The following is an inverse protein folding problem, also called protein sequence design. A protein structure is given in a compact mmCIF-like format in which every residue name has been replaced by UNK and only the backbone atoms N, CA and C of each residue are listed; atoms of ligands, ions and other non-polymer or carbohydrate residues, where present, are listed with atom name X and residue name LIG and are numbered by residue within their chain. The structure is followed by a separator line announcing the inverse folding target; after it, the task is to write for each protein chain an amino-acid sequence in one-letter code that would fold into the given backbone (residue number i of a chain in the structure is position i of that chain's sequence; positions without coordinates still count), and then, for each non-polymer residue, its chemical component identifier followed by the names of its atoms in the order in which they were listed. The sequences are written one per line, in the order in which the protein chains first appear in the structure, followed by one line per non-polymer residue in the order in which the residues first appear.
data_IF_813367430263
#
_entry.id   IF_813367430263
#
_cell.length_a   1.000
_cell.length_b   1.000
_cell.length_c   1.000
_cell.angle_alpha   90.00
_cell.angle_beta   90.00
_cell.angle_gamma   90.00
#
_symmetry.space_group_name_H-M   'P 1'
#
loop_
_entity.id
_entity.type
_entity.pdbx_description
1 polymer ?
#
# COMPACT_ATOMS: atom_id res chain seq x y z
N UNK A 1 -2.46 44.85 8.64
CA UNK A 1 -0.97 44.35 7.97
C UNK A 1 -0.88 42.83 7.44
N UNK A 2 -1.02 42.19 6.87
CA UNK A 2 -0.83 41.40 5.88
C UNK A 2 -0.28 40.04 6.91
N UNK A 3 -0.86 38.65 6.88
CA UNK A 3 -0.49 37.28 6.80
C UNK A 3 -1.26 36.89 6.26
N UNK A 4 -1.46 36.82 5.11
CA UNK A 4 -2.99 35.39 4.75
C UNK A 4 -1.77 34.58 3.56
N UNK A 5 -0.90 33.86 3.97
CA UNK A 5 0.03 32.65 3.38
C UNK A 5 -0.95 31.84 3.51
N UNK A 6 -2.36 31.22 3.16
CA UNK A 6 -3.10 30.13 3.53
C UNK A 6 -2.17 29.38 2.57
N UNK A 7 -1.85 28.38 3.25
CA UNK A 7 -1.09 26.97 2.56
C UNK A 7 -1.93 26.10 1.28
N UNK A 8 -1.33 26.51 0.20
CA UNK A 8 -2.27 25.66 -1.00
C UNK A 8 -2.45 24.33 -1.09
N UNK A 9 -3.37 23.40 -0.59
CA UNK A 9 -3.51 22.60 -1.03
C UNK A 9 -3.12 21.89 -2.47
N UNK A 10 -2.93 20.79 -2.66
CA UNK A 10 -2.18 20.10 -4.16
C UNK A 10 -3.16 20.00 -4.82
N UNK A 11 -3.13 20.67 -6.23
CA UNK A 11 -3.87 21.27 -6.93
C UNK A 11 -4.07 20.06 -7.95
N UNK A 12 -5.63 20.26 -8.67
CA UNK A 12 -5.38 19.14 -9.98
C UNK A 12 -4.24 19.08 -11.34
N UNK A 13 -3.50 20.75 -11.25
CA UNK A 13 -2.24 20.69 -11.86
C UNK A 13 -1.22 20.27 -11.24
N UNK A 14 -0.97 20.09 -10.17
CA UNK A 14 0.31 19.17 -9.48
C UNK A 14 0.01 17.71 -9.94
N UNK A 15 -0.89 17.33 -9.82
CA UNK A 15 -1.40 15.89 -10.17
C UNK A 15 -0.58 15.57 -11.54
N UNK A 16 -0.89 16.12 -12.70
CA UNK A 16 -0.67 16.83 -14.29
C UNK A 16 0.89 16.00 -14.49
N UNK A 17 1.76 17.02 -13.23
CA UNK A 17 3.01 16.72 -13.36
C UNK A 17 3.59 15.59 -12.82
N UNK A 18 2.96 14.94 -11.90
CA UNK A 18 3.20 13.59 -11.83
C UNK A 18 2.91 12.61 -12.93
N UNK A 19 1.61 12.72 -13.84
CA UNK A 19 1.45 11.97 -15.13
C UNK A 19 2.36 11.99 -15.76
N UNK A 20 2.62 12.85 -16.17
CA UNK A 20 4.18 13.49 -16.83
C UNK A 20 5.21 12.50 -16.62
N UNK A 21 5.69 12.67 -14.85
CA UNK A 21 6.90 12.12 -14.81
C UNK A 21 6.49 10.36 -15.15
N UNK A 22 5.37 9.61 -14.97
CA UNK A 22 5.02 8.50 -15.20
C UNK A 22 4.76 7.83 -16.67
N UNK A 23 4.67 9.27 -17.96
CA UNK A 23 4.63 9.07 -19.18
C UNK A 23 5.61 8.77 -19.77
N UNK A 24 6.59 9.59 -18.92
CA UNK A 24 8.89 9.76 -19.02
C UNK A 24 8.86 8.27 -18.51
N UNK A 25 8.85 7.84 -17.83
CA UNK A 25 9.34 6.63 -17.44
C UNK A 25 8.68 5.06 -18.29
N UNK A 26 7.42 5.47 -18.42
CA UNK A 26 6.84 4.53 -19.67
C UNK A 26 7.27 4.28 -20.95
N UNK A 27 7.63 5.54 -21.35
CA UNK A 27 8.35 5.52 -22.63
C UNK A 27 9.56 4.98 -22.51
N UNK A 28 10.47 5.18 -21.18
CA UNK A 28 11.42 4.86 -21.22
C UNK A 28 11.58 3.01 -21.10
N UNK A 29 10.65 2.60 -21.43
CA UNK A 29 10.17 1.23 -20.79
C UNK A 29 9.98 0.71 -19.06
N UNK A 30 10.09 1.68 -18.00
CA UNK A 30 10.26 1.88 -17.00
C UNK A 30 9.21 1.69 -16.31
N UNK A 31 8.74 0.60 -15.23
CA UNK A 31 7.23 0.99 -14.45
C UNK A 31 7.48 1.38 -13.34
N UNK A 32 8.96 2.07 -12.96
CA UNK A 32 9.36 2.94 -11.39
C UNK A 32 9.77 3.72 -11.92
N UNK A 33 9.75 5.03 -10.71
CA UNK A 33 10.74 5.58 -11.11
C UNK A 33 12.16 5.72 -10.49
N UNK A 34 13.04 6.85 -10.91
CA UNK A 34 14.45 6.88 -10.46
C UNK A 34 13.91 7.77 -9.00
N UNK A 35 14.77 7.22 -8.35
CA UNK A 35 14.47 8.72 -6.93
C UNK A 35 14.81 9.55 -7.19
N UNK A 36 15.34 10.38 -7.80
CA UNK A 36 15.27 12.17 -8.16
C UNK A 36 13.50 12.23 -8.53
N UNK A 37 12.78 11.42 -9.54
CA UNK A 37 11.56 11.99 -9.99
C UNK A 37 10.83 11.61 -8.86
N UNK A 38 11.09 10.33 -7.77
CA UNK A 38 10.16 10.18 -6.40
C UNK A 38 10.23 11.61 -5.99
N UNK A 39 11.28 11.85 -5.43
CA UNK A 39 11.90 13.45 -4.57
C UNK A 39 10.83 14.87 -5.11
N UNK A 40 10.41 14.18 -6.52
CA UNK A 40 9.43 15.41 -7.35
C UNK A 40 7.87 15.23 -6.84
N UNK A 41 7.54 13.88 -6.82
CA UNK A 41 6.24 13.73 -5.97
C UNK A 41 6.52 14.35 -4.21
N UNK A 42 7.55 13.85 -3.57
CA UNK A 42 7.02 14.48 -2.36
C UNK A 42 7.25 15.56 -2.06
N UNK A 43 8.02 16.31 -2.91
CA UNK A 43 7.45 17.98 -3.18
C UNK A 43 6.41 18.58 -3.87
N UNK A 44 5.88 17.52 -4.50
CA UNK A 44 4.17 17.91 -4.90
C UNK A 44 3.69 17.80 -4.04
N UNK A 45 3.45 16.87 -2.81
CA UNK A 45 2.79 16.17 -2.18
C UNK A 45 2.70 17.18 -0.53
N UNK A 46 4.02 17.81 -1.02
CA UNK A 46 4.45 18.84 0.81
C UNK A 46 5.55 18.00 1.50
N UNK A 47 6.15 16.93 1.17
CA UNK A 47 7.06 15.90 1.95
C UNK A 47 8.39 16.69 1.43
N UNK A 48 9.50 17.08 2.29
CA UNK A 48 10.29 17.71 2.23
C UNK A 48 11.61 16.79 1.77
N UNK A 49 12.33 17.34 1.04
CA UNK A 49 13.57 16.48 0.35
C UNK A 49 14.80 16.82 0.67
N UNK A 50 16.18 16.30 0.68
CA UNK A 50 16.99 16.79 0.73
C UNK A 50 17.36 18.01 -1.11
N UNK A 51 18.00 18.74 -1.16
CA UNK A 51 18.99 19.22 -2.20
C UNK A 51 19.37 17.99 -2.73
N UNK A 52 19.33 18.33 -4.10
CA UNK A 52 19.96 16.87 -4.94
C UNK A 52 20.07 18.12 -6.38
N UNK A 53 20.68 17.31 -7.17
CA UNK A 53 21.02 16.75 -8.64
C UNK A 53 21.13 15.47 -9.25
N UNK A 54 20.38 15.17 -10.53
CA UNK A 54 21.04 13.53 -10.88
C UNK A 54 21.90 14.16 -12.02
N UNK A 55 23.48 13.21 -12.06
CA UNK A 55 24.36 13.36 -13.21
C UNK A 55 24.84 12.36 -13.67
N UNK A 56 23.79 11.86 -15.35
CA UNK A 56 23.89 11.17 -15.96
C UNK A 56 25.17 10.08 -16.18
N UNK A 57 25.51 9.15 -16.10
CA UNK A 57 26.02 8.51 -16.11
C UNK A 57 27.52 8.89 -17.60
N UNK A 58 28.69 8.92 -16.73
CA UNK A 58 29.49 9.57 -18.24
C UNK A 58 29.95 10.77 -18.10
N UNK A 59 29.05 11.42 -17.32
CA UNK A 59 29.31 12.94 -16.69
C UNK A 59 30.15 13.29 -15.99
N UNK A 60 30.90 14.75 -15.95
CA UNK A 60 31.15 14.95 -14.87
C UNK A 60 30.93 16.24 -14.03
N UNK A 61 30.96 16.39 -12.68
CA UNK A 61 30.43 16.69 -11.46
C UNK A 61 30.83 18.22 -11.72
N UNK A 62 30.50 19.49 -11.47
CA UNK A 62 30.62 20.85 -11.57
C UNK A 62 30.68 21.15 -10.34
N UNK A 63 31.25 22.69 -9.99
CA UNK A 63 30.95 22.91 -8.90
C UNK A 63 29.82 24.14 -8.94
N UNK A 64 29.23 24.59 -10.15
CA UNK A 64 28.03 25.19 -9.78
C UNK A 64 26.36 24.02 -9.91
N UNK A 65 26.81 22.58 -10.01
CA UNK A 65 25.85 22.16 -9.29
C UNK A 65 26.01 21.62 -8.16
N UNK A 66 27.45 21.76 -7.09
CA UNK A 66 27.29 21.42 -6.19
C UNK A 66 26.64 22.96 -5.10
N UNK A 67 27.10 23.64 -5.51
CA UNK A 67 27.09 25.20 -4.87
C UNK A 67 25.47 25.40 -4.50
N UNK A 68 24.46 24.57 -4.78
CA UNK A 68 23.24 24.91 -3.76
C UNK A 68 23.03 23.89 -2.81
N UNK A 69 24.15 22.66 -2.68
CA UNK A 69 24.54 21.86 -1.76
C UNK A 69 24.57 22.54 -0.62
N UNK A 70 23.55 22.71 0.41
CA UNK A 70 24.15 23.91 2.17
C UNK A 70 25.08 23.00 2.63
N UNK A 71 24.93 21.67 3.35
CA UNK A 71 25.87 21.12 3.65
C UNK A 71 26.96 20.42 3.23
N UNK A 72 27.94 20.90 4.60
CA UNK A 72 29.98 20.17 4.22
C UNK A 72 30.01 18.80 3.70
N UNK A 73 28.62 18.03 3.88
CA UNK A 73 28.89 16.73 3.58
C UNK A 73 27.56 16.58 2.05
N UNK A 74 27.79 15.53 0.86
CA UNK A 74 26.57 14.83 0.54
C UNK A 74 26.63 13.65 0.33
N UNK A 75 25.80 13.38 0.13
CA UNK A 75 25.37 12.01 0.03
C UNK A 75 25.59 11.38 -1.74
N UNK A 76 26.50 10.71 -2.22
CA UNK A 76 26.68 10.07 -3.20
C UNK A 76 25.81 8.66 -3.55
N UNK A 77 24.58 8.42 -4.17
CA UNK A 77 23.78 7.29 -4.24
C UNK A 77 23.95 6.95 -5.95
N UNK A 78 24.02 5.83 -6.03
CA UNK A 78 24.25 5.21 -7.58
C UNK A 78 22.59 5.13 -7.74
N UNK A 79 22.06 5.04 -8.92
CA UNK A 79 20.77 5.05 -9.75
C UNK A 79 21.20 4.04 -10.66
N UNK A 80 20.43 2.77 -10.59
CA UNK A 80 20.46 1.54 -11.28
C UNK A 80 19.32 0.91 -10.98
N UNK A 81 18.22 0.83 -12.16
CA UNK A 81 17.16 -0.29 -12.19
C UNK A 81 17.28 -1.80 -11.36
N UNK A 82 18.85 -1.77 -11.55
CA UNK A 82 18.59 -3.19 -10.52
C UNK A 82 19.60 -3.79 -9.55
N UNK A 83 19.28 -2.55 -8.61
CA UNK A 83 20.50 -1.95 -7.40
C UNK A 83 18.68 -1.56 -6.41
N UNK A 84 18.62 -2.25 -5.96
CA UNK A 84 17.19 -1.74 -4.91
C UNK A 84 17.77 -1.62 -3.49
N UNK A 85 18.77 -2.85 -3.05
CA UNK A 85 19.84 -2.47 -1.94
C UNK A 85 20.81 -1.65 -1.91
N UNK A 86 21.26 -0.36 -2.59
CA UNK A 86 22.51 0.04 -3.09
C UNK A 86 23.02 -0.34 -1.56
N UNK A 87 22.89 0.26 -0.29
CA UNK A 87 23.98 0.05 0.60
C UNK A 87 24.61 -0.84 0.29
N UNK A 88 24.63 -2.26 0.41
CA UNK A 88 24.95 -3.45 0.64
C UNK A 88 26.28 -3.45 -0.31
N UNK A 89 25.94 -2.99 -1.29
CA UNK A 89 26.78 -3.38 -2.39
C UNK A 89 27.62 -2.02 -2.67
N UNK A 90 27.80 -1.54 -1.60
CA UNK A 90 28.46 -0.01 -1.51
C UNK A 90 28.04 1.18 -2.38
N UNK A 91 26.79 1.00 -3.29
CA UNK A 91 25.93 2.05 -3.52
C UNK A 91 25.42 3.67 -3.18
N UNK A 92 26.25 3.60 -1.90
CA UNK A 92 25.82 4.77 -0.82
C UNK A 92 27.27 5.17 -0.32
N UNK A 93 27.43 6.44 -0.32
CA UNK A 93 28.82 6.75 0.00
C UNK A 93 28.27 8.74 0.61
N UNK A 94 29.19 9.20 1.89
CA UNK A 94 28.87 10.29 2.07
C UNK A 94 30.31 10.91 2.16
N UNK A 95 30.75 11.84 1.17
CA UNK A 95 32.15 12.27 1.08
C UNK A 95 31.48 13.58 1.21
N UNK A 96 32.95 14.68 1.44
CA UNK A 96 32.88 16.10 1.47
C UNK A 96 32.43 16.72 0.12
N UNK A 97 31.77 17.92 0.56
CA UNK A 97 31.11 18.65 -0.52
C UNK A 97 32.37 19.67 -1.14
N UNK A 98 32.61 19.09 -1.94
CA UNK A 98 33.98 18.82 -3.32
C UNK A 98 33.84 18.47 -4.59
N UNK A 99 34.15 19.28 -5.74
CA UNK A 99 34.26 18.62 -7.01
C UNK A 99 35.19 17.49 -6.94
N UNK A 100 36.24 17.57 -6.73
CA UNK A 100 37.18 16.57 -6.05
C UNK A 100 36.80 15.29 -5.66
N UNK A 101 36.36 15.05 -4.38
CA UNK A 101 35.83 14.26 -3.29
C UNK A 101 34.75 13.69 -3.81
N UNK A 102 33.48 14.35 -4.88
CA UNK A 102 32.53 13.85 -5.23
C UNK A 102 33.29 13.18 -6.59
N UNK A 103 34.27 13.62 -7.54
CA UNK A 103 34.45 13.20 -8.96
C UNK A 103 35.01 11.95 -8.59
N UNK A 104 35.83 11.72 -7.36
CA UNK A 104 36.78 10.41 -6.75
C UNK A 104 36.24 9.20 -6.64
N UNK A 105 35.00 9.80 -5.54
CA UNK A 105 34.03 8.46 -5.10
C UNK A 105 33.44 8.29 -6.19
N UNK A 106 32.87 8.82 -7.03
CA UNK A 106 31.75 8.53 -8.69
C UNK A 106 32.45 7.62 -9.24
N UNK A 107 34.15 7.27 -9.89
CA UNK A 107 35.23 6.85 -10.33
C UNK A 107 35.85 5.62 -9.57
N UNK A 108 35.66 5.51 -8.02
CA UNK A 108 35.38 4.64 -7.28
C UNK A 108 34.42 3.73 -7.03
N UNK A 109 33.23 4.39 -7.21
CA UNK A 109 32.04 3.58 -6.82
C UNK A 109 31.44 2.58 -8.04
N UNK A 110 32.21 3.40 -9.56
CA UNK A 110 31.53 2.46 -10.17
C UNK A 110 32.49 1.49 -10.52
N UNK A 111 33.42 1.52 -10.42
CA UNK A 111 34.69 0.60 -10.71
C UNK A 111 34.26 -1.06 -9.67
N UNK A 112 33.90 -0.51 -8.13
CA UNK A 112 33.74 -1.36 -7.02
C UNK A 112 32.61 -2.20 -7.53
N UNK A 113 30.95 -1.41 -8.24
CA UNK A 113 30.11 -1.74 -8.58
C UNK A 113 29.84 -2.73 -10.05
N UNK A 114 30.90 -2.69 -10.81
CA UNK A 114 31.29 -3.16 -12.04
C UNK A 114 32.01 -4.31 -11.60
N UNK A 115 32.79 -4.24 -10.68
CA UNK A 115 33.23 -5.69 -10.00
C UNK A 115 32.81 -6.48 -9.16
N UNK A 116 31.78 -6.11 -8.88
CA UNK A 116 31.13 -6.64 -7.58
C UNK A 116 29.50 -7.51 -8.94
N UNK A 117 29.27 -7.18 -9.78
CA UNK A 117 28.60 -7.39 -10.92
C UNK A 117 28.93 -7.96 -11.89
N UNK A 118 30.63 -8.34 -12.14
CA UNK A 118 30.97 -8.90 -13.29
C UNK A 118 29.67 -10.14 -13.49
N UNK A 119 29.01 -10.42 -13.34
CA UNK A 119 28.64 -11.84 -13.53
C UNK A 119 27.03 -11.30 -14.21
N UNK A 120 26.78 -10.13 -13.59
CA UNK A 120 24.90 -9.19 -14.31
C UNK A 120 25.63 -9.09 -15.91
N UNK A 121 24.60 -9.97 -16.49
CA UNK A 121 25.07 -9.64 -18.18
C UNK A 121 23.81 -8.35 -18.50
N UNK A 122 23.25 -7.44 -17.88
CA UNK A 122 22.67 -6.49 -17.98
C UNK A 122 22.81 -5.03 -17.05
N UNK A 123 23.74 -5.30 -15.98
CA UNK A 123 24.06 -4.27 -15.05
C UNK A 123 23.56 -2.85 -16.01
N UNK A 124 22.68 -1.81 -15.36
CA UNK A 124 22.71 -0.81 -16.23
C UNK A 124 22.57 0.56 -15.06
N UNK A 125 23.90 0.99 -14.84
CA UNK A 125 24.62 2.07 -14.17
C UNK A 125 23.44 3.30 -14.91
N UNK A 126 22.52 3.99 -14.73
CA UNK A 126 21.79 5.55 -15.05
C UNK A 126 22.32 6.55 -15.27
N UNK A 127 23.24 6.47 -13.98
CA UNK A 127 23.77 7.88 -13.26
C UNK A 127 24.28 7.20 -11.88
N UNK A 128 24.16 8.86 -11.00
CA UNK A 128 24.50 8.90 -9.81
C UNK A 128 23.54 10.19 -9.58
N UNK A 129 22.57 10.12 -8.28
CA UNK A 129 22.35 11.64 -7.04
C UNK A 129 23.42 11.64 -5.95
N UNK A 130 23.47 12.90 -6.39
CA UNK A 130 24.17 13.66 -5.11
C UNK A 130 23.31 14.48 -4.87
N UNK A 131 23.00 14.29 -3.36
CA UNK A 131 22.14 14.63 -2.69
C UNK A 131 23.03 15.69 -1.20
N UNK A 132 22.34 16.80 -0.66
CA UNK A 132 22.90 17.30 0.41
C UNK A 132 22.30 15.83 1.67
N UNK A 133 23.75 15.91 2.93
CA UNK A 133 23.75 15.33 3.89
C UNK A 133 23.22 16.21 4.76
N UNK A 134 21.92 15.39 4.82
CA UNK A 134 20.50 16.12 6.44
C UNK A 134 21.50 15.62 7.68
N UNK A 135 21.84 16.27 8.26
CA UNK A 135 22.18 15.73 9.73
C UNK A 135 20.36 16.18 10.47
N UNK A 136 20.00 14.90 11.07
CA UNK A 136 18.91 14.58 11.43
C UNK A 136 19.03 14.32 12.89
N UNK A 137 18.02 14.53 14.11
CA UNK A 137 17.60 14.49 15.45
C UNK A 137 17.90 13.10 15.52
N UNK A 138 18.58 12.25 16.15
CA UNK A 138 18.71 10.70 16.41
C UNK A 138 18.36 10.67 17.78
N UNK A 139 16.99 10.38 18.40
CA UNK A 139 16.54 10.32 19.71
C UNK A 139 16.33 8.53 19.96
N UNK A 140 16.62 7.94 19.30
CA UNK A 140 16.09 6.23 19.36
C UNK A 140 14.82 6.09 18.48
N UNK A 141 13.90 5.35 18.93
CA UNK A 141 12.55 5.33 18.56
C UNK A 141 11.96 6.17 18.37
N UNK A 142 11.42 6.04 16.76
CA UNK A 142 11.01 7.48 15.61
C UNK A 142 11.85 8.46 15.76
N UNK A 143 13.28 8.38 15.57
CA UNK A 143 14.53 9.43 14.54
C UNK A 143 13.84 9.10 12.72
N UNK A 144 13.36 7.86 12.83
CA UNK A 144 13.36 7.58 11.15
C UNK A 144 11.81 6.71 11.23
N UNK A 145 11.47 7.59 10.02
CA UNK A 145 9.65 6.94 9.99
C UNK A 145 9.63 6.52 8.64
N UNK A 146 8.70 5.66 8.31
CA UNK A 146 8.08 5.18 6.91
C UNK A 146 6.83 5.94 6.98
N UNK A 147 6.36 6.60 5.70
CA UNK A 147 5.17 6.79 5.05
C UNK A 147 5.23 6.39 3.40
N UNK A 148 4.01 5.57 2.89
CA UNK A 148 4.08 5.05 1.71
C UNK A 148 2.74 4.75 1.66
N UNK A 149 2.48 4.26 0.36
CA UNK A 149 1.31 3.77 -0.12
C UNK A 149 1.84 2.53 -1.13
N UNK A 150 0.58 1.54 -0.88
CA UNK A 150 0.98 0.26 -1.39
C UNK A 150 -0.83 -0.33 -1.77
N UNK A 151 -0.53 -0.43 -2.96
CA UNK A 151 -1.73 -1.56 -3.58
C UNK A 151 -1.93 -2.89 -3.32
N UNK A 152 -2.43 -4.05 -2.68
CA UNK A 152 -2.69 -4.72 -1.78
C UNK A 152 -4.16 -5.23 -2.65
N UNK A 153 -4.26 -6.61 -2.82
CA UNK A 153 -4.86 -7.43 -3.57
C UNK A 153 -6.37 -7.65 -2.81
N UNK A 154 -6.43 -7.71 -1.53
CA UNK A 154 -7.13 -7.61 -0.64
C UNK A 154 -8.08 -6.62 0.03
N UNK A 155 -6.87 -5.40 0.07
CA UNK A 155 -7.65 -3.87 0.61
C UNK A 155 -7.63 -3.16 -0.57
N UNK A 156 -7.17 -3.34 -1.49
CA UNK A 156 -6.52 -1.90 -2.43
C UNK A 156 -5.73 -0.92 -2.17
N UNK A 157 -5.31 -0.11 -2.22
CA UNK A 157 -4.75 1.12 -1.48
C UNK A 157 -4.48 1.00 -0.39
N UNK A 158 -3.41 0.96 0.48
CA UNK A 158 -3.63 1.31 2.02
C UNK A 158 -2.43 2.47 1.69
N UNK A 159 -2.49 3.27 2.75
CA UNK A 159 -1.31 4.24 3.38
C UNK A 159 -1.06 4.08 4.60
N UNK A 160 0.36 4.18 5.07
CA UNK A 160 1.10 3.53 5.96
C UNK A 160 1.81 4.46 6.68
N UNK A 161 2.03 4.70 7.51
CA UNK A 161 2.81 5.64 8.68
C UNK A 161 3.29 4.93 10.02
N UNK A 162 4.45 4.81 9.82
CA UNK A 162 5.11 3.87 10.71
C UNK A 162 6.91 4.35 11.44
N UNK A 163 7.06 3.83 12.67
CA UNK A 163 8.64 3.93 12.65
C UNK A 163 9.14 2.90 11.43
N UNK A 164 10.56 3.32 11.57
CA UNK A 164 11.33 3.26 10.45
C UNK A 164 12.67 3.17 10.71
N UNK A 165 13.71 2.16 10.24
CA UNK A 165 15.18 2.05 10.47
C UNK A 165 15.42 0.81 10.98
N UNK A 166 16.40 0.05 10.76
CA UNK A 166 17.19 -1.23 11.48
C UNK A 166 16.76 -1.51 12.65
N UNK A 167 16.97 -0.70 13.81
CA UNK A 167 15.82 -1.13 15.00
C UNK A 167 14.58 -1.35 15.48
N UNK A 168 13.62 -0.75 14.39
CA UNK A 168 12.20 -0.59 14.25
C UNK A 168 12.08 -2.68 13.89
N UNK A 169 12.78 -3.01 13.01
CA UNK A 169 13.16 -5.12 12.65
C UNK A 169 12.71 -5.12 14.35
N UNK A 170 13.75 -5.14 15.04
CA UNK A 170 13.95 -5.79 16.50
C UNK A 170 12.67 -5.68 17.19
N UNK A 171 12.30 -4.41 17.62
CA UNK A 171 11.23 -3.94 18.16
C UNK A 171 9.55 -4.52 17.55
N UNK A 172 9.78 -4.66 16.17
CA UNK A 172 8.45 -4.91 15.98
C UNK A 172 8.04 -6.45 16.47
N UNK A 173 8.97 -7.47 16.41
CA UNK A 173 8.56 -8.75 16.90
C UNK A 173 8.03 -8.75 18.53
N UNK A 174 8.39 -7.15 19.59
CA UNK A 174 8.17 -7.17 20.63
C UNK A 174 6.50 -6.62 20.68
N UNK A 175 6.55 -5.81 19.57
CA UNK A 175 4.93 -4.94 19.53
C UNK A 175 3.92 -6.01 19.30
N UNK A 176 2.60 -4.87 20.01
CA UNK A 176 1.59 -6.03 19.74
C UNK A 176 0.91 -5.48 17.68
N UNK A 177 -0.17 -6.49 17.33
CA UNK A 177 -0.07 -6.53 16.12
C UNK A 177 -0.43 -4.75 15.94
N UNK A 178 -0.16 -4.24 15.14
CA UNK A 178 -0.26 -2.96 14.38
C UNK A 178 0.00 -1.58 15.16
N UNK A 179 1.22 -1.48 16.22
CA UNK A 179 1.45 -0.63 17.72
C UNK A 179 2.54 0.43 16.83
N UNK A 180 3.13 -0.48 15.67
CA UNK A 180 4.63 0.15 15.09
C UNK A 180 4.42 1.05 14.17
N UNK A 181 2.72 0.96 13.54
CA UNK A 181 2.45 1.91 12.28
C UNK A 181 1.08 1.98 12.48
N UNK A 182 0.61 3.60 11.39
CA UNK A 182 -0.70 3.49 11.22
C UNK A 182 -1.01 2.86 10.15
N UNK A 183 -1.81 2.23 9.88
CA UNK A 183 -2.77 1.83 8.14
C UNK A 183 -4.40 2.20 8.00
N UNK A 184 -4.24 2.68 7.01
CA UNK A 184 -5.79 2.90 6.35
C UNK A 184 -6.02 2.67 4.92
N UNK A 185 -7.11 2.14 5.05
CA UNK A 185 -7.67 2.48 3.27
C UNK A 185 -7.37 3.61 2.71
N UNK A 186 -6.78 4.41 1.29
CA UNK A 186 -6.03 5.12 0.88
C UNK A 186 -7.49 6.28 1.01
N UNK A 187 -8.73 6.34 0.88
CA UNK A 187 -9.54 6.66 0.81
C UNK A 187 -9.90 7.60 2.02
N UNK A 188 -9.33 7.20 2.74
CA UNK A 188 -9.06 8.43 4.34
C UNK A 188 -8.78 9.36 4.14
N UNK A 189 -9.47 10.26 3.79
CA UNK A 189 -8.84 11.82 3.39
C UNK A 189 -9.61 12.56 4.92
N UNK A 190 -10.46 12.01 5.87
CA UNK A 190 -10.78 12.75 7.02
C UNK A 190 -9.65 13.10 7.72
N UNK A 191 -9.38 14.42 7.87
CA UNK A 191 -8.30 14.44 8.93
C UNK A 191 -8.82 14.17 10.75
N UNK A 192 -10.09 14.10 10.85
CA UNK A 192 -10.17 13.89 12.29
C UNK A 192 -10.34 12.57 12.58
N UNK A 193 -10.17 11.63 11.00
CA UNK A 193 -10.01 10.28 11.61
C UNK A 193 -8.52 9.90 11.79
N UNK A 194 -7.97 10.74 10.74
CA UNK A 194 -6.48 10.04 10.70
C UNK A 194 -6.07 10.70 12.80
N UNK A 195 -6.62 11.81 12.99
CA UNK A 195 -6.06 12.64 14.37
C UNK A 195 -6.71 11.52 15.47
N UNK A 196 -7.59 11.00 14.82
CA UNK A 196 -8.45 10.19 16.39
C UNK A 196 -7.63 9.16 16.67
N UNK A 197 -6.86 8.46 15.01
CA UNK A 197 -6.30 7.37 15.24
C UNK A 197 -4.82 7.43 15.73
N UNK A 198 -4.41 8.74 15.46
CA UNK A 198 -2.33 8.92 16.20
C UNK A 198 -3.09 9.40 17.41
N UNK A 199 -3.81 10.09 18.03
CA UNK A 199 -3.75 10.58 19.68
C UNK A 199 -3.55 9.74 20.55
N UNK A 200 -4.30 8.51 20.20
CA UNK A 200 -3.80 7.31 20.77
C UNK A 200 -3.00 6.14 20.72
N UNK A 201 -2.22 6.47 18.89
CA UNK A 201 -0.99 5.61 18.92
C UNK A 201 -0.03 5.63 19.35
N UNK A 202 1.18 4.82 19.88
CA UNK A 202 2.50 4.61 19.93
C UNK A 202 3.08 5.89 19.15
N UNK A 203 3.41 5.79 18.23
CA UNK A 203 3.62 7.15 17.11
C UNK A 203 3.23 8.61 17.75
N UNK A 204 2.15 9.27 17.80
CA UNK A 204 1.44 10.11 18.55
C UNK A 204 1.93 10.39 19.84
N UNK A 205 1.76 9.65 20.45
CA UNK A 205 2.54 9.61 22.28
C UNK A 205 4.04 10.03 22.40
N UNK A 206 4.86 9.25 21.77
CA UNK A 206 6.19 9.46 21.27
C UNK A 206 6.55 10.80 20.73
N UNK A 207 6.06 10.89 19.86
CA UNK A 207 6.49 12.19 18.67
C UNK A 207 5.83 13.69 18.60
N UNK A 208 4.38 13.23 19.26
CA UNK A 208 4.10 15.05 19.79
C UNK A 208 3.42 15.06 21.07
N UNK A 209 4.00 14.58 21.96
CA UNK A 209 3.76 14.51 23.24
C UNK A 209 4.75 14.83 23.82
N UNK A 210 4.97 15.64 24.88
CA UNK A 210 6.05 16.01 25.72
C UNK A 210 6.48 14.72 26.62
N UNK A 211 8.12 14.37 26.74
CA UNK A 211 7.79 13.21 27.34
C UNK A 211 9.40 13.84 27.96
N UNK A 212 9.25 13.33 29.89
CA UNK A 212 10.34 13.54 30.20
C UNK A 212 11.08 15.01 29.75
N UNK A 213 10.52 16.44 29.89
CA UNK A 213 11.38 17.25 29.82
C UNK A 213 11.46 17.46 28.48
N UNK A 214 11.61 16.46 27.59
CA UNK A 214 11.91 16.69 25.82
C UNK A 214 10.50 17.22 25.39
N UNK A 215 10.51 18.38 24.56
CA UNK A 215 9.64 19.39 23.61
C UNK A 215 9.10 17.81 22.51
N UNK A 216 8.21 18.29 22.01
CA UNK A 216 7.58 17.32 20.81
C UNK A 216 7.91 17.41 20.00
N UNK A 217 8.29 16.05 19.12
CA UNK A 217 9.18 16.38 17.81
C UNK A 217 8.57 16.99 16.92
N UNK A 218 7.20 16.52 17.00
CA UNK A 218 6.46 16.96 15.43
C UNK A 218 4.97 16.94 15.98
N UNK A 219 4.29 18.28 15.36
CA UNK A 219 2.95 18.73 15.51
C UNK A 219 2.12 17.55 15.22
N UNK A 220 0.95 16.75 15.85
CA UNK A 220 -0.09 16.24 15.36
C UNK A 220 -0.62 16.60 13.75
N UNK A 221 -1.00 17.92 14.20
CA UNK A 221 -1.41 18.47 12.59
C UNK A 221 -0.01 18.33 11.08
N UNK A 222 1.26 17.66 11.59
CA UNK A 222 1.89 17.94 10.19
C UNK A 222 2.09 16.60 9.70
N UNK A 223 1.78 15.55 10.86
CA UNK A 223 1.51 13.84 10.72
C UNK A 223 0.14 13.86 9.96
N UNK A 224 -1.07 14.09 10.62
CA UNK A 224 -1.90 14.37 10.04
C UNK A 224 -2.13 14.76 7.94
N UNK A 225 -1.56 16.41 8.24
CA UNK A 225 -1.37 16.67 6.82
C UNK A 225 -0.59 15.45 5.83
N UNK A 226 0.31 15.04 5.83
CA UNK A 226 0.91 14.20 5.24
C UNK A 226 0.32 12.78 4.83
N UNK A 227 -0.34 12.44 6.02
CA UNK A 227 -1.07 11.09 6.03
C UNK A 227 -2.05 11.25 4.79
N UNK A 228 -2.90 12.44 5.02
CA UNK A 228 -4.30 13.01 4.14
C UNK A 228 -3.64 12.93 2.66
N UNK A 229 -2.56 14.13 2.68
CA UNK A 229 -1.64 14.07 1.48
C UNK A 229 -1.22 12.61 0.42
N UNK A 230 -0.87 11.72 1.26
CA UNK A 230 -0.55 10.47 0.68
C UNK A 230 -2.17 9.74 0.44
N UNK A 231 -2.60 9.71 1.17
CA UNK A 231 -4.24 9.69 0.64
C UNK A 231 -5.05 9.71 -0.89
N UNK A 232 -4.38 11.18 -0.53
CA UNK A 232 -5.34 11.96 -1.68
C UNK A 232 -4.29 11.61 -3.32
N UNK A 233 -3.19 11.58 -3.10
CA UNK A 233 -1.97 11.05 -4.16
C UNK A 233 -2.69 9.59 -4.43
N UNK A 234 -3.12 8.79 -3.48
CA UNK A 234 -3.66 7.57 -3.74
C UNK A 234 -4.79 7.26 -4.18
N UNK A 235 -5.69 8.08 -3.52
CA UNK A 235 -6.89 8.11 -4.85
C UNK A 235 -7.18 8.28 -5.73
N UNK A 236 -6.40 9.64 -6.41
CA UNK A 236 -6.25 10.23 -7.87
C UNK A 236 -5.23 8.94 -8.45
N UNK A 237 -4.32 8.19 -7.95
CA UNK A 237 -3.63 7.46 -9.26
C UNK A 237 -4.19 5.55 -8.36
N UNK A 238 -5.45 5.42 -8.45
CA UNK A 238 -5.80 4.40 -7.29
C UNK A 238 -6.30 3.70 -9.10
N UNK A 239 -6.72 2.37 -8.90
CA UNK A 239 -7.14 1.45 -9.56
C UNK A 239 -8.50 1.42 -10.32
N UNK A 240 -9.15 2.47 -9.09
CA UNK A 240 -10.62 2.65 -9.89
C UNK A 240 -10.83 4.18 -9.73
N UNK A 241 -9.87 4.97 -9.94
CA UNK A 241 -10.12 6.27 -10.59
C UNK A 241 -10.02 5.77 -12.07
N UNK A 242 -11.06 6.20 -13.12
CA UNK A 242 -10.71 6.15 -14.17
C UNK A 242 -10.11 7.26 -15.21
N UNK A 243 -10.76 8.73 -14.35
CA UNK A 243 -10.02 9.60 -14.87
C UNK A 243 -8.46 9.72 -15.33
N UNK A 244 -7.78 8.92 -14.36
CA UNK A 244 -6.37 8.75 -14.44
C UNK A 244 -5.66 7.43 -15.02
N UNK A 245 -4.95 7.49 -16.25
CA UNK A 245 -4.27 5.95 -16.48
C UNK A 245 -3.49 5.50 -15.66
N UNK A 246 -2.85 6.26 -14.89
CA UNK A 246 -1.62 5.38 -14.36
C UNK A 246 -2.32 5.39 -12.89
N UNK A 247 -1.66 3.85 -12.18
CA UNK A 247 -2.38 3.52 -10.62
C UNK A 247 -0.48 3.83 -9.79
N UNK A 248 -0.61 4.04 -8.95
CA UNK A 248 0.81 3.77 -8.00
C UNK A 248 0.05 2.74 -7.65
N UNK A 249 1.05 1.63 -7.69
CA UNK A 249 1.69 0.34 -6.90
C UNK A 249 2.09 0.33 -5.59
N UNK A 250 2.97 1.26 -5.58
CA UNK A 250 3.85 1.34 -4.52
C UNK A 250 4.75 2.62 -4.50
N UNK A 251 4.35 3.55 -3.14
CA UNK A 251 5.20 4.36 -3.17
C UNK A 251 5.66 4.78 -1.71
N UNK A 252 7.05 4.67 -1.55
CA UNK A 252 7.50 4.92 0.12
C UNK A 252 8.64 5.68 0.27
N UNK A 253 8.36 6.66 1.42
CA UNK A 253 9.40 7.42 1.85
C UNK A 253 10.26 6.63 3.15
N UNK A 254 11.84 6.38 3.03
CA UNK A 254 11.81 5.09 4.00
C UNK A 254 13.40 5.52 3.83
N UNK A 255 14.48 6.52 4.20
CA UNK A 255 14.01 6.73 5.75
C UNK A 255 13.09 7.95 5.31
N UNK A 256 12.34 8.09 6.53
CA UNK A 256 11.75 9.54 7.17
C UNK A 256 12.08 10.39 8.11
N UNK A 257 13.13 11.51 7.84
CA UNK A 257 13.82 11.48 9.16
C UNK A 257 13.26 13.00 9.79
N UNK A 258 13.28 13.16 10.86
CA UNK A 258 12.93 14.34 11.40
C UNK A 258 14.23 15.54 11.59
N UNK A 259 14.13 16.54 11.54
CA UNK A 259 15.01 17.61 11.87
C UNK A 259 14.09 18.70 12.20
N UNK A 260 14.69 19.24 12.98
CA UNK A 260 13.87 20.88 13.33
C UNK A 260 12.31 21.12 13.18
N UNK A 261 11.62 19.64 13.22
CA UNK A 261 10.12 19.97 13.42
C UNK A 261 9.66 19.03 11.84
N UNK A 262 10.42 19.18 11.21
CA UNK A 262 9.84 18.83 9.53
C UNK A 262 10.40 17.60 9.33
N UNK A 263 9.56 16.74 8.92
CA UNK A 263 9.42 15.55 8.22
C UNK A 263 10.10 15.67 6.37
N UNK A 264 11.35 14.62 6.85
CA UNK A 264 12.38 15.04 5.54
C UNK A 264 12.54 13.35 4.78
N UNK A 265 12.32 13.40 3.78
CA UNK A 265 12.66 11.91 3.20
C UNK A 265 14.02 12.07 2.39
N UNK A 266 14.78 11.25 2.97
CA UNK A 266 16.07 10.81 2.58
C UNK A 266 16.37 9.53 1.60
N UNK A 267 14.96 9.11 0.98
CA UNK A 267 15.27 8.28 -0.05
C UNK A 267 13.53 7.56 -0.33
N UNK A 268 13.65 7.30 -1.39
CA UNK A 268 12.09 6.95 -1.93
C UNK A 268 11.83 5.49 -2.94
N UNK A 269 10.91 4.89 -3.24
CA UNK A 269 10.90 4.36 -4.11
C UNK A 269 9.47 4.43 -4.35
N UNK A 270 9.20 4.34 -6.00
CA UNK A 270 7.76 4.31 -6.41
C UNK A 270 7.52 3.58 -7.54
N UNK A 271 6.77 2.68 -7.50
CA UNK A 271 6.59 2.11 -8.70
C UNK A 271 4.64 1.85 -8.88
N UNK A 272 4.38 1.84 -10.44
CA UNK A 272 3.24 2.46 -11.17
C UNK A 272 3.07 1.34 -11.96
N UNK A 273 1.76 1.24 -12.60
CA UNK A 273 1.13 0.59 -13.86
C UNK A 273 -0.03 1.06 -14.19
N UNK A 274 -0.89 1.02 -15.76
CA UNK A 274 -1.79 0.93 -15.78
C UNK A 274 -2.95 -0.07 -15.17
N UNK A 275 -2.98 -0.73 -14.44
CA UNK A 275 -3.87 -1.80 -13.97
C UNK A 275 -5.07 -0.93 -13.26
N UNK A 276 -6.31 -1.21 -13.95
CA UNK A 276 -7.57 -0.80 -13.34
C UNK A 276 -8.13 -1.62 -12.76
N UNK A 277 -9.06 -1.77 -11.88
CA UNK A 277 -9.97 -2.97 -11.13
C UNK A 277 -11.63 -2.66 -11.48
N UNK A 278 -12.15 -2.90 -11.82
CA UNK A 278 -13.48 -3.23 -12.33
C UNK A 278 -14.24 -2.45 -10.52
N UNK A 279 -14.67 -1.52 -10.50
CA UNK A 279 -15.58 -1.29 -9.31
C UNK A 279 -16.82 -1.75 -9.47
N UNK A 280 -17.21 -3.25 -8.71
CA UNK A 280 -18.77 -3.30 -9.29
C UNK A 280 -19.73 -3.16 -8.09
N UNK A 281 -20.40 -1.99 -8.06
CA UNK A 281 -21.45 -1.28 -6.76
C UNK A 281 -22.52 -2.66 -7.26
N UNK A 282 -23.01 -3.30 -5.93
CA UNK A 282 -24.39 -4.04 -6.05
C UNK A 282 -25.12 -2.80 -6.54
N UNK A 283 -26.07 -4.01 -7.02
CA UNK A 283 -27.18 -3.64 -7.18
C UNK A 283 -28.35 -3.69 -6.46
N UNK A 284 -29.47 -2.67 -6.46
CA UNK A 284 -30.24 -3.05 -5.22
C UNK A 284 -30.97 -4.24 -5.54
N UNK A 285 -31.23 -4.86 -6.50
CA UNK A 285 -31.89 -6.35 -6.80
C UNK A 285 -30.69 -7.40 -6.38
N UNK A 286 -29.42 -6.84 -5.96
CA UNK A 286 -28.60 -7.70 -5.64
C UNK A 286 -28.69 -8.03 -4.37
N UNK A 287 -28.72 -6.66 -3.87
CA UNK A 287 -28.95 -6.90 -1.94
C UNK A 287 -30.52 -7.55 -2.02
N UNK A 288 -31.67 -7.07 -2.60
CA UNK A 288 -32.88 -7.81 -2.56
C UNK A 288 -32.66 -8.96 -2.14
N UNK A 289 -31.86 -9.96 -3.38
CA UNK A 289 -31.67 -11.38 -3.53
C UNK A 289 -30.98 -12.08 -1.89
N UNK A 290 -30.71 -11.12 -1.64
CA UNK A 290 -29.72 -11.73 0.01
C UNK A 290 -30.82 -11.55 1.32
N UNK A 291 -31.49 -10.36 1.36
CA UNK A 291 -32.19 -9.98 2.10
C UNK A 291 -33.56 -10.44 1.94
N UNK A 292 -33.89 -10.99 0.71
CA UNK A 292 -35.67 -11.06 0.48
C UNK A 292 -35.42 -12.53 -0.42
N UNK A 293 -34.49 -13.75 -0.32
CA UNK A 293 -34.87 -14.57 -1.10
C UNK A 293 -35.92 -15.42 -1.25
N UNK A 294 -36.26 -15.88 -2.61
CA UNK A 294 -37.39 -16.53 -2.84
C UNK A 294 -37.01 -18.04 -3.38
N UNK A 295 -35.77 -18.01 -3.40
CA UNK A 295 -35.38 -19.41 -3.45
C UNK A 295 -34.10 -19.29 -3.01
N UNK A 296 -33.76 -20.42 -1.65
CA UNK A 296 -32.78 -20.71 -0.85
C UNK A 296 -31.90 -21.76 -1.20
N UNK A 297 -30.44 -21.90 -1.61
CA UNK A 297 -29.65 -23.09 -1.64
C UNK A 297 -28.50 -23.45 -0.82
N UNK A 298 -28.26 -24.60 0.14
CA UNK A 298 -27.38 -24.79 1.29
C UNK A 298 -26.74 -26.09 0.66
N UNK A 299 -25.38 -25.82 0.76
CA UNK A 299 -24.40 -26.63 0.58
C UNK A 299 -23.44 -26.52 1.78
N UNK A 300 -22.58 -27.93 2.58
CA UNK A 300 -22.18 -28.47 3.76
C UNK A 300 -23.15 -28.98 4.32
N UNK A 301 -24.78 -29.22 4.59
CA UNK A 301 -25.22 -29.96 4.94
C UNK A 301 -24.93 -31.24 5.00
N UNK A 302 -25.35 -32.12 6.50
CA UNK A 302 -24.44 -33.29 6.54
C UNK A 302 -25.37 -34.42 7.30
N UNK A 303 -25.39 -34.94 7.10
CA UNK A 303 -26.55 -36.16 7.90
C UNK A 303 -27.04 -36.27 8.96
N UNK A 304 -25.68 -36.01 10.11
CA UNK A 304 -25.61 -35.58 11.36
C UNK A 304 -25.90 -34.19 11.62
N UNK A 305 -25.60 -33.69 12.66
CA UNK A 305 -25.70 -31.87 12.99
C UNK A 305 -24.11 -31.38 12.26
N UNK A 306 -24.48 -30.88 11.84
CA UNK A 306 -23.26 -29.22 11.61
C UNK A 306 -23.55 -28.10 11.30
N UNK A 307 -22.70 -27.26 10.95
CA UNK A 307 -22.92 -25.92 10.76
C UNK A 307 -24.82 -25.95 9.50
N UNK A 308 -23.98 -26.07 8.64
CA UNK A 308 -25.13 -26.63 7.33
C UNK A 308 -25.96 -27.10 8.05
N UNK A 309 -26.59 -28.42 8.50
CA UNK A 309 -27.40 -28.71 8.74
C UNK A 309 -28.43 -27.89 10.22
N UNK A 310 -27.26 -26.92 11.01
CA UNK A 310 -27.92 -26.30 11.93
C UNK A 310 -28.88 -25.08 11.32
N UNK A 311 -28.05 -24.22 10.07
CA UNK A 311 -28.68 -23.07 9.65
C UNK A 311 -29.86 -23.96 8.55
N UNK A 312 -30.01 -25.23 7.66
CA UNK A 312 -31.25 -25.65 7.26
C UNK A 312 -32.13 -25.49 8.22
N UNK A 313 -32.01 -25.91 9.63
CA UNK A 313 -32.99 -26.30 10.71
C UNK A 313 -33.33 -24.83 11.04
N UNK A 314 -32.82 -23.62 11.04
CA UNK A 314 -33.03 -22.95 11.52
C UNK A 314 -34.15 -21.55 10.19
N UNK A 315 -33.68 -21.94 8.98
CA UNK A 315 -34.54 -21.49 7.86
C UNK A 315 -35.86 -21.94 8.17
N UNK A 316 -35.69 -23.47 7.95
CA UNK A 316 -36.92 -23.79 8.34
C UNK A 316 -38.23 -23.63 9.38
N UNK A 317 -37.55 -23.78 10.85
CA UNK A 317 -38.15 -23.17 11.91
C UNK A 317 -38.34 -22.19 11.84
N UNK A 318 -37.93 -20.73 11.22
CA UNK A 318 -38.50 -19.70 10.56
C UNK A 318 -39.76 -19.01 10.04
N UNK A 319 -40.26 -20.49 9.19
CA UNK A 319 -41.40 -20.88 8.51
C UNK A 319 -41.00 -20.61 7.22
N UNK A 320 -39.91 -20.81 6.66
CA UNK A 320 -39.59 -20.15 5.31
C UNK A 320 -40.09 -21.80 4.41
N UNK A 321 -40.51 -21.73 3.31
CA UNK A 321 -41.61 -23.04 2.62
C UNK A 321 -40.48 -24.00 2.10
N UNK A 322 -40.61 -25.39 2.49
CA UNK A 322 -39.08 -26.67 2.23
C UNK A 322 -39.15 -26.57 1.02
N UNK A 323 -40.33 -26.54 -0.04
CA UNK A 323 -40.29 -26.94 -1.55
C UNK A 323 -39.20 -25.48 -2.54
N UNK A 324 -38.94 -24.34 -1.34
CA UNK A 324 -37.95 -23.81 -1.64
C UNK A 324 -37.17 -23.57 -0.98
N UNK A 325 -36.23 -24.72 -0.92
CA UNK A 325 -35.02 -25.07 0.02
C UNK A 325 -34.23 -26.04 -0.81
N UNK A 326 -33.25 -25.96 -1.74
CA UNK A 326 -32.51 -27.32 -2.15
C UNK A 326 -31.26 -27.37 -1.64
N UNK A 327 -30.91 -28.33 -1.24
CA UNK A 327 -29.96 -28.97 -0.70
C UNK A 327 -29.07 -29.64 -1.55
N UNK A 328 -27.72 -29.09 -1.68
CA UNK A 328 -26.99 -29.63 -2.20
C UNK A 328 -25.97 -30.69 -1.56
N UNK A 329 -25.98 -31.95 -1.67
CA UNK A 329 -25.62 -32.72 -1.14
C UNK A 329 -25.75 -34.43 -1.65
N UNK A 330 -24.66 -34.99 -2.34
CA UNK A 330 -24.70 -36.12 -3.14
C UNK A 330 -25.11 -36.82 -2.12
N UNK A 331 -25.54 -38.14 -2.66
CA UNK A 331 -26.19 -39.01 -2.43
C UNK A 331 -27.06 -39.56 -1.00
N UNK A 332 -28.02 -38.49 -1.42
CA UNK A 332 -29.40 -37.98 -0.95
C UNK A 332 -30.42 -37.55 -1.65
N UNK A 333 -31.65 -38.38 -1.43
CA UNK A 333 -32.91 -37.50 -2.43
C UNK A 333 -33.33 -36.19 -1.62
N UNK A 334 -33.27 -36.32 -0.63
CA UNK A 334 -34.25 -35.47 0.73
C UNK A 334 -33.41 -35.48 1.75
N UNK A 335 -33.50 -33.99 2.68
CA UNK A 335 -33.03 -34.10 4.08
C UNK A 335 -34.39 -33.02 4.38
N UNK A 336 -34.59 -32.82 5.68
CA UNK A 336 -35.08 -32.52 6.65
C UNK A 336 -36.77 -31.91 5.49
N UNK A 337 -36.99 -32.52 4.16
CA UNK A 337 -38.72 -31.98 3.98
C UNK A 337 -37.48 -31.77 2.41
N UNK A 338 -36.59 -30.92 2.49
CA UNK A 338 -35.84 -30.32 1.47
C UNK A 338 -35.57 -31.26 0.86
N UNK A 339 -35.63 -31.29 -1.04
CA UNK A 339 -35.19 -31.86 -2.26
C UNK A 339 -33.32 -31.66 -2.13
N UNK A 340 -32.74 -32.95 -2.27
CA UNK A 340 -31.52 -33.00 -2.55
C UNK A 340 -30.69 -33.01 -3.83
N UNK A 341 -29.95 -32.64 -3.90
CA UNK A 341 -29.14 -32.31 -5.37
C UNK A 341 -27.42 -32.80 -5.25
N UNK A 342 -27.40 -33.81 -6.08
CA UNK A 342 -25.74 -33.98 -5.99
C UNK A 342 -24.93 -32.96 -6.23
N UNK A 343 -24.76 -31.47 -6.69
CA UNK A 343 -23.95 -31.00 -7.13
C UNK A 343 -24.50 -29.54 -7.58
N UNK A 344 -24.26 -28.60 -7.76
CA UNK A 344 -25.03 -27.11 -7.85
C UNK A 344 -25.31 -26.58 -9.40
N UNK A 345 -24.34 -27.44 -10.30
CA UNK A 345 -24.89 -27.88 -11.44
C UNK A 345 -26.22 -28.27 -11.92
N UNK A 346 -26.61 -29.18 -10.90
CA UNK A 346 -27.81 -29.98 -11.54
C UNK A 346 -28.81 -29.33 -10.48
N UNK A 347 -28.69 -28.01 -10.22
CA UNK A 347 -30.23 -27.42 -9.42
C UNK A 347 -30.99 -27.35 -10.33
N UNK A 348 -32.30 -26.93 -10.48
CA UNK A 348 -33.61 -27.18 -11.39
C UNK A 348 -33.46 -25.39 -12.14
N UNK A 349 -32.92 -24.37 -10.99
CA UNK A 349 -33.02 -23.02 -11.35
C UNK A 349 -31.85 -22.11 -10.77
N UNK A 350 -31.95 -21.29 -10.86
CA UNK A 350 -30.77 -20.02 -9.91
C UNK A 350 -31.30 -20.00 -8.46
N UNK A 351 -30.21 -20.42 -7.59
CA UNK A 351 -31.57 -19.75 -6.13
C UNK A 351 -31.14 -18.38 -6.37
N UNK A 352 -32.02 -17.19 -5.42
CA UNK A 352 -31.81 -16.21 -4.81
C UNK A 352 -30.35 -16.11 -3.98
N UNK A 353 -30.43 -17.26 -2.95
CA UNK A 353 -29.94 -16.89 -1.86
C UNK A 353 -28.60 -18.26 -1.79
N UNK A 354 -27.35 -18.41 -1.74
CA UNK A 354 -26.69 -19.63 -1.96
C UNK A 354 -25.81 -19.94 -0.29
N UNK A 355 -26.32 -20.25 0.48
CA UNK A 355 -25.42 -20.94 1.85
C UNK A 355 -24.46 -22.04 1.57
N UNK A 356 -23.28 -20.88 1.87
CA UNK A 356 -21.71 -22.29 1.51
C UNK A 356 -21.33 -22.64 3.24
N UNK A 357 -21.57 -23.59 3.64
CA UNK A 357 -21.04 -24.25 5.01
C UNK A 357 -20.33 -25.33 4.98
N UNK A 358 -19.27 -24.68 3.86
CA UNK A 358 -17.84 -25.48 4.08
C UNK A 358 -16.73 -25.12 4.28
N UNK A 359 -15.67 -26.03 4.30
CA UNK A 359 -14.28 -26.12 4.48
C UNK A 359 -13.20 -24.62 3.69
N UNK A 360 -12.64 -23.88 4.26
CA UNK A 360 -11.82 -22.91 3.38
C UNK A 360 -11.58 -23.74 2.14
N UNK A 361 -10.71 -24.63 2.05
CA UNK A 361 -9.94 -25.41 1.25
C UNK A 361 -11.20 -25.84 -0.16
N UNK A 362 -12.36 -26.28 0.17
CA UNK A 362 -13.54 -26.60 -0.54
C UNK A 362 -14.18 -25.77 -1.50
N UNK A 363 -14.46 -24.24 -0.69
CA UNK A 363 -15.39 -23.02 -1.33
C UNK A 363 -14.98 -22.78 -2.40
N UNK A 364 -13.59 -22.20 -2.55
CA UNK A 364 -13.30 -21.38 -4.28
C UNK A 364 -13.95 -22.47 -5.16
N UNK A 365 -13.89 -23.63 -5.46
CA UNK A 365 -14.37 -24.47 -6.25
C UNK A 365 -16.20 -24.60 -6.29
N UNK A 366 -16.49 -24.86 -5.27
CA UNK A 366 -18.15 -24.69 -5.65
C UNK A 366 -18.34 -23.25 -5.56
N UNK A 367 -18.13 -22.44 -5.26
CA UNK A 367 -17.75 -20.86 -5.77
C UNK A 367 -17.64 -20.75 -7.25
N UNK A 368 -16.51 -20.92 -7.92
CA UNK A 368 -16.45 -21.05 -9.12
C UNK A 368 -17.32 -21.77 -9.51
N UNK A 369 -17.91 -23.09 -9.81
CA UNK A 369 -18.97 -23.58 -10.29
C UNK A 369 -20.29 -22.88 -10.44
N UNK A 370 -20.48 -22.01 -9.56
CA UNK A 370 -21.73 -21.57 -9.22
C UNK A 370 -21.89 -20.11 -10.06
N UNK A 371 -20.95 -19.28 -10.14
CA UNK A 371 -20.19 -18.65 -10.90
C UNK A 371 -20.42 -18.58 -12.39
N UNK A 372 -20.07 -19.83 -12.79
CA UNK A 372 -19.78 -20.38 -14.14
C UNK A 372 -21.05 -21.00 -14.62
N UNK A 373 -21.95 -21.76 -13.55
CA UNK A 373 -22.95 -22.31 -14.07
C UNK A 373 -24.39 -21.46 -13.59
N UNK A 374 -24.48 -19.55 -13.28
CA UNK A 374 -24.69 -18.65 -13.18
C UNK A 374 -25.80 -19.56 -11.74
N UNK A 375 -25.98 -20.23 -11.35
CA UNK A 375 -26.92 -21.05 -10.26
C UNK A 375 -27.09 -20.47 -9.18
N UNK A 376 -26.11 -18.68 -8.51
CA UNK A 376 -26.88 -17.81 -7.67
C UNK A 376 -26.68 -16.78 -7.69
N UNK A 377 -27.93 -15.98 -7.42
CA UNK A 377 -28.00 -14.16 -7.65
C UNK A 377 -27.16 -14.03 -6.32
N UNK A 378 -26.92 -14.20 -5.11
CA UNK A 378 -26.40 -14.10 -4.11
C UNK A 378 -25.81 -15.00 -2.86
N UNK A 379 -24.43 -14.74 -2.36
CA UNK A 379 -23.98 -16.29 -1.63
C UNK A 379 -23.67 -16.07 -0.14
N UNK A 380 -23.82 -16.35 0.87
CA UNK A 380 -23.52 -16.33 2.10
C UNK A 380 -22.51 -17.61 2.36
N UNK A 381 -20.94 -17.27 2.80
CA UNK A 381 -20.19 -17.98 2.89
C UNK A 381 -19.79 -18.34 4.76
N UNK A 382 -20.03 -19.18 4.51
CA UNK A 382 -19.80 -20.01 5.92
C UNK A 382 -18.61 -20.86 6.68
N UNK A 383 -17.64 -20.34 5.99
CA UNK A 383 -16.41 -21.75 5.97
C UNK A 383 -15.55 -21.53 7.39
N UNK A 384 -14.97 -22.63 7.85
CA UNK A 384 -14.71 -22.75 9.02
C UNK A 384 -12.96 -22.73 8.72
N UNK A 385 -12.05 -22.21 8.95
CA UNK A 385 -10.65 -22.36 8.90
C UNK A 385 -10.50 -20.97 7.88
N UNK A 386 -11.12 -20.41 7.70
CA UNK A 386 -10.62 -18.35 7.14
C UNK A 386 -10.20 -18.36 8.22
N UNK A 387 -9.86 -17.75 9.40
CA UNK A 387 -8.76 -17.45 10.51
C UNK A 387 -7.13 -17.55 10.26
N UNK A 388 -6.80 -16.03 9.89
CA UNK A 388 -5.74 -15.86 10.46
C UNK A 388 -4.56 -17.11 11.36
N UNK A 389 -3.84 -17.47 10.88
CA UNK A 389 -3.16 -18.36 11.98
C UNK A 389 -1.66 -17.58 12.02
#
# INVERSE_FOLDING_TARGET
MSSSRARRGTTRKSYKEISQLFDRARAEGRQFLLESEVYRIFKIIGVATPAHFFLPFGESVSASQLAPLSSSRVVVKIVSPQIIHKSEVGGVRVVANSQEEVTQVITRMEQEVREQLKSAPELEIKGFLVSEFIEYENFGLGSELICGIRLTREFGPVVHFGFGGVEVEFVHRFLAPGAGGLTALAEEEERDRWRKKLENHLIGQKLCQSFRGQAPRLSELQIVEQMVNFSRLSAFFSPWNNQEEFTIEEIEANPLVIDRGQLIALDGVCRFSSRKWPRVSPTAQAIDFLLHPKWIGIIGVSRGMNIGRLILRNILNSGYPRERVLVIKPGLEEIDGCRCFPRIASLPRAVDLLVVALPAEEAPGVLQETIEKDKAKSVILISGGLGEK
#
